data_IF_821528147650
#
_entry.id   IF_821528147650
#
_cell.length_a   1.000
_cell.length_b   1.000
_cell.length_c   1.000
_cell.angle_alpha   90.00
_cell.angle_beta   90.00
_cell.angle_gamma   90.00
#
_symmetry.space_group_name_H-M   'P 1'
#
loop_
_entity.id
_entity.type
_entity.pdbx_description
1 polymer ?
#
# COMPACT_ATOMS: atom_id res chain seq x y z
N UNK A 1 -18.06 -5.52 -1.35
CA UNK A 1 -17.44 -5.90 -2.91
C UNK A 1 -16.66 -3.82 -3.43
N UNK A 2 -17.31 -3.26 -2.87
CA UNK A 2 -16.88 -2.06 -3.96
C UNK A 2 -15.78 -1.23 -3.05
N UNK A 3 -14.80 -1.83 -2.07
CA UNK A 3 -13.64 -1.06 -1.53
C UNK A 3 -12.22 -1.66 -2.41
N UNK A 4 -12.46 -2.85 -3.29
CA UNK A 4 -11.24 -3.76 -3.61
C UNK A 4 -10.84 -2.66 -4.45
N UNK A 5 -11.18 -2.28 -5.44
CA UNK A 5 -10.25 -1.20 -6.32
C UNK A 5 -9.84 0.10 -5.43
N UNK A 6 -10.17 0.37 -4.35
CA UNK A 6 -9.68 1.17 -3.68
C UNK A 6 -8.47 1.26 -2.59
N UNK A 7 -8.82 -0.70 -2.03
CA UNK A 7 -7.76 -0.57 -0.53
C UNK A 7 -7.44 -1.93 -1.30
N UNK A 8 -7.57 -2.68 -2.50
CA UNK A 8 -7.42 -3.95 -2.13
C UNK A 8 -7.92 -5.35 -1.65
N UNK A 9 -8.19 -6.48 -2.43
CA UNK A 9 -8.83 -7.66 -1.81
C UNK A 9 -8.59 -7.90 -0.60
N UNK A 10 -7.56 -7.63 0.29
CA UNK A 10 -7.47 -8.01 1.85
C UNK A 10 -7.70 -7.16 2.27
N UNK A 11 -7.68 -5.93 2.41
CA UNK A 11 -8.42 -4.99 3.07
C UNK A 11 -9.41 -4.74 2.62
N UNK A 12 -10.24 -4.62 1.65
CA UNK A 12 -11.90 -4.90 1.50
C UNK A 12 -12.26 -6.23 2.46
N UNK A 13 -11.76 -7.42 2.44
CA UNK A 13 -12.19 -8.44 3.05
C UNK A 13 -12.19 -8.70 4.66
N UNK A 14 -11.13 -7.74 5.04
CA UNK A 14 -11.25 -7.24 6.51
C UNK A 14 -11.71 -6.34 6.75
N UNK A 15 -12.14 -5.30 6.28
CA UNK A 15 -13.22 -4.35 6.34
C UNK A 15 -14.95 -5.10 6.41
N UNK A 16 -14.66 -5.74 5.51
CA UNK A 16 -16.24 -6.95 5.43
C UNK A 16 -16.55 -7.79 6.67
N UNK A 17 -15.35 -8.74 7.31
CA UNK A 17 -15.21 -9.09 8.49
C UNK A 17 -15.59 -8.78 9.64
N UNK A 18 -14.79 -7.11 9.56
CA UNK A 18 -15.23 -6.14 11.23
C UNK A 18 -16.56 -5.75 11.30
N UNK A 19 -16.87 -5.17 10.05
CA UNK A 19 -18.27 -4.74 9.39
C UNK A 19 -19.47 -6.16 10.28
N UNK A 20 -19.30 -7.14 9.40
CA UNK A 20 -20.43 -8.19 9.54
C UNK A 20 -19.88 -9.07 10.52
N UNK A 21 -19.31 -9.67 10.72
CA UNK A 21 -18.91 -10.81 12.12
C UNK A 21 -18.57 -10.45 13.56
N UNK A 22 -18.71 -9.32 13.57
CA UNK A 22 -18.45 -8.64 14.89
C UNK A 22 -19.88 -9.29 15.82
N UNK A 23 -21.06 -9.10 15.27
CA UNK A 23 -22.05 -9.58 16.10
C UNK A 23 -22.22 -10.87 16.13
N UNK A 24 -21.86 -11.71 15.42
CA UNK A 24 -21.28 -13.24 15.69
C UNK A 24 -20.30 -13.62 16.72
N UNK A 25 -19.63 -12.78 17.19
CA UNK A 25 -18.61 -13.03 18.04
C UNK A 25 -17.38 -13.16 17.18
N UNK A 26 -17.15 -12.73 16.46
CA UNK A 26 -16.04 -12.59 15.59
C UNK A 26 -15.45 -11.26 15.92
N UNK A 27 -14.14 -11.57 16.73
CA UNK A 27 -13.15 -10.29 17.06
C UNK A 27 -11.99 -10.21 15.87
N UNK A 28 -12.12 -8.95 14.97
CA UNK A 28 -11.03 -8.94 14.08
C UNK A 28 -10.09 -7.69 14.55
N UNK A 29 -8.88 -7.16 14.93
CA UNK A 29 -7.91 -6.03 14.95
C UNK A 29 -9.10 -4.92 14.27
N UNK A 30 -8.81 -3.47 14.18
CA UNK A 30 -9.59 -2.70 14.11
C UNK A 30 -7.80 -2.47 13.31
N UNK A 31 -7.80 -1.18 12.18
CA UNK A 31 -6.74 -0.59 12.05
C UNK A 31 -7.10 0.70 10.84
N UNK A 32 -6.68 1.06 9.91
CA UNK A 32 -6.60 1.69 8.79
C UNK A 32 -5.91 0.71 7.26
N UNK A 33 -5.92 1.34 6.71
CA UNK A 33 -5.43 1.19 5.47
C UNK A 33 -5.01 2.21 4.54
N UNK A 34 -4.34 2.23 3.42
CA UNK A 34 -3.56 3.32 2.99
C UNK A 34 -5.01 2.77 1.40
N UNK A 35 -4.65 3.72 0.28
CA UNK A 35 -5.79 3.79 -1.09
C UNK A 35 -4.84 3.44 -1.96
N UNK A 36 -5.37 3.35 -2.72
CA UNK A 36 -4.89 2.47 -4.35
C UNK A 36 -3.93 4.60 -4.71
N UNK A 37 -5.04 5.16 -4.46
CA UNK A 37 -4.91 6.60 -5.09
C UNK A 37 -3.54 7.10 -4.37
N UNK A 38 -3.72 6.92 -3.12
CA UNK A 38 -2.61 7.34 -2.63
C UNK A 38 -0.90 7.16 -2.80
N UNK A 39 -1.11 5.27 -3.48
CA UNK A 39 0.10 4.59 -3.50
C UNK A 39 0.31 5.66 -5.33
N UNK A 40 -0.67 5.78 -5.80
CA UNK A 40 -0.56 6.03 -7.57
C UNK A 40 0.13 7.81 -7.39
N UNK A 41 -0.29 8.32 -6.36
CA UNK A 41 0.38 10.01 -5.99
C UNK A 41 1.72 9.96 -5.54
N UNK A 42 1.94 8.69 -4.72
CA UNK A 42 3.50 8.40 -4.41
C UNK A 42 4.21 8.22 -5.32
N UNK A 43 4.28 6.96 -6.20
CA UNK A 43 5.13 7.10 -7.33
C UNK A 43 5.40 8.30 -8.45
N UNK A 44 3.79 9.15 -8.59
CA UNK A 44 3.96 10.19 -9.70
C UNK A 44 4.57 11.57 -8.80
N UNK A 45 4.90 11.95 -7.74
CA UNK A 45 5.43 13.09 -7.69
C UNK A 45 6.73 12.92 -7.55
N UNK A 46 7.66 11.84 -7.67
CA UNK A 46 8.85 11.07 -7.51
C UNK A 46 9.84 11.29 -9.58
N UNK A 47 8.70 10.91 -10.30
CA UNK A 47 8.88 10.24 -11.69
C UNK A 47 9.55 9.00 -11.30
N UNK A 48 9.06 8.25 -10.60
CA UNK A 48 9.81 7.15 -10.24
C UNK A 48 8.65 5.78 -10.90
N UNK A 49 7.38 6.06 -11.03
CA UNK A 49 6.69 5.58 -11.75
C UNK A 49 7.44 5.41 -13.40
N UNK A 50 8.03 6.39 -13.94
CA UNK A 50 8.70 6.49 -15.02
C UNK A 50 10.07 6.02 -15.19
N UNK A 51 10.79 5.73 -14.26
CA UNK A 51 11.93 4.95 -14.17
C UNK A 51 11.58 3.59 -14.02
N UNK A 52 10.56 2.97 -13.17
CA UNK A 52 10.23 1.87 -13.01
C UNK A 52 9.88 1.16 -14.51
N UNK A 53 8.96 1.72 -14.78
CA UNK A 53 8.26 1.56 -16.25
C UNK A 53 9.44 1.15 -17.48
N UNK A 54 9.98 2.34 -17.46
CA UNK A 54 11.61 2.02 -18.59
C UNK A 54 12.29 1.36 -18.36
N UNK A 55 12.59 0.47 -16.68
CA UNK A 55 13.58 -0.73 -16.36
C UNK A 55 12.83 -1.95 -16.54
N UNK A 56 11.39 -2.03 -16.39
CA UNK A 56 10.73 -2.72 -16.84
C UNK A 56 10.45 -3.01 -18.19
N UNK A 57 10.47 -2.21 -19.14
CA UNK A 57 10.26 -2.57 -20.51
C UNK A 57 11.28 -3.06 -21.00
N UNK A 58 12.35 -2.96 -20.80
CA UNK A 58 13.68 -3.18 -21.44
C UNK A 58 14.17 -4.60 -20.61
N UNK A 59 13.45 -5.15 -19.52
CA UNK A 59 13.34 -6.20 -18.98
C UNK A 59 13.16 -7.55 -19.39
N UNK A 60 13.64 -8.98 -20.09
CA UNK A 60 13.19 -10.06 -20.09
C UNK A 60 12.91 -10.87 -18.72
N UNK A 61 11.89 -11.10 -18.69
CA UNK A 61 11.55 -11.61 -17.27
C UNK A 61 11.35 -13.40 -16.98
N UNK A 62 12.23 -13.89 -18.23
CA UNK A 62 12.28 -15.17 -18.22
C UNK A 62 14.05 -15.43 -17.31
N UNK A 63 14.55 -14.48 -17.93
CA UNK A 63 16.02 -14.28 -16.87
C UNK A 63 15.85 -13.93 -15.18
N UNK A 64 15.71 -14.59 -14.57
CA UNK A 64 15.16 -14.92 -13.27
C UNK A 64 16.34 -13.96 -12.28
N UNK A 65 18.18 -14.01 -13.07
CA UNK A 65 19.02 -13.50 -12.53
C UNK A 65 18.86 -11.97 -12.65
N UNK A 66 18.89 -11.55 -13.71
CA UNK A 66 18.37 -10.11 -14.21
C UNK A 66 17.07 -9.42 -13.65
N UNK A 67 16.13 -10.15 -13.50
CA UNK A 67 14.70 -9.93 -12.60
C UNK A 67 15.22 -9.93 -11.62
N UNK A 68 16.02 -10.61 -10.57
CA UNK A 68 16.11 -10.52 -9.05
C UNK A 68 16.94 -8.95 -8.66
N UNK A 69 18.49 -8.61 -9.66
CA UNK A 69 18.53 -7.62 -9.78
C UNK A 69 17.82 -6.26 -10.04
N UNK A 70 17.05 -6.25 -11.21
CA UNK A 70 15.83 -5.20 -11.27
C UNK A 70 15.05 -4.79 -10.21
N UNK A 71 13.98 -6.25 -9.62
CA UNK A 71 13.27 -5.64 -8.58
C UNK A 71 13.72 -5.38 -7.20
N UNK A 72 15.19 -6.35 -7.10
CA UNK A 72 15.83 -5.13 -6.16
C UNK A 72 16.46 -3.41 -6.05
N UNK A 73 16.58 -3.09 -7.30
CA UNK A 73 16.62 -1.95 -7.55
C UNK A 73 15.53 -0.93 -7.41
N UNK A 74 14.42 -1.65 -8.31
CA UNK A 74 13.18 -0.62 -7.96
C UNK A 74 12.40 -0.33 -6.66
N UNK A 75 12.56 -1.61 -5.52
CA UNK A 75 12.43 -1.94 -4.32
C UNK A 75 12.91 -0.43 -3.78
N UNK A 76 14.12 -0.46 -3.91
CA UNK A 76 15.02 0.58 -3.37
C UNK A 76 14.96 1.82 -3.56
N UNK A 77 14.82 1.94 -4.82
CA UNK A 77 13.76 3.47 -5.32
C UNK A 77 12.71 3.72 -4.14
N UNK A 78 11.44 2.66 -4.31
CA UNK A 78 10.57 2.87 -3.59
C UNK A 78 11.20 3.43 -1.82
N UNK A 79 11.71 2.50 -1.72
CA UNK A 79 12.43 2.88 -0.01
C UNK A 79 12.48 4.22 0.12
N UNK A 80 13.76 4.45 -0.78
CA UNK A 80 14.50 5.57 -0.68
C UNK A 80 13.84 7.13 -0.90
N UNK A 81 12.59 6.92 -1.44
CA UNK A 81 11.39 7.71 -1.86
C UNK A 81 10.71 8.32 -0.59
N UNK A 82 10.64 9.59 -0.06
CA UNK A 82 9.92 9.87 0.85
C UNK A 82 8.67 9.83 0.54
N UNK A 83 7.56 9.59 2.00
CA UNK A 83 6.29 10.01 1.43
C UNK A 83 5.67 11.85 0.98
N UNK A 84 4.72 11.44 0.29
CA UNK A 84 4.13 13.22 0.53
C UNK A 84 3.94 13.39 2.16
N UNK A 85 3.75 14.82 2.03
CA UNK A 85 3.72 15.92 3.39
C UNK A 85 2.34 15.11 3.85
N UNK A 86 1.38 15.10 2.91
CA UNK A 86 0.02 14.82 3.80
C UNK A 86 -0.08 13.19 3.49
N UNK A 87 0.17 12.49 2.64
CA UNK A 87 0.40 11.06 3.20
C UNK A 87 0.95 10.79 4.21
N UNK A 88 1.83 11.33 4.78
CA UNK A 88 2.35 11.07 6.17
C UNK A 88 1.70 11.97 7.24
N UNK A 89 1.16 12.91 7.17
CA UNK A 89 0.21 13.58 7.92
C UNK A 89 -1.06 11.99 8.31
N UNK A 90 -1.68 12.06 6.94
CA UNK A 90 -2.80 11.17 7.26
C UNK A 90 -2.45 9.91 8.19
N UNK A 91 -1.24 9.18 8.27
CA UNK A 91 -0.92 8.09 8.62
C UNK A 91 -0.65 8.26 9.74
N UNK A 92 -0.42 9.14 10.10
CA UNK A 92 0.27 9.77 11.94
C UNK A 92 -1.09 9.78 12.17
N UNK A 93 -1.94 10.89 11.74
CA UNK A 93 -3.70 11.10 12.33
C UNK A 93 -4.27 9.84 13.01
N UNK A 94 -4.20 8.40 11.94
CA UNK A 94 -5.13 7.62 11.60
C UNK A 94 -4.35 6.32 12.87
N UNK A 95 -2.79 6.39 13.07
CA UNK A 95 -2.07 5.98 14.24
C UNK A 95 -2.62 6.19 15.19
N UNK A 96 -2.58 7.91 15.29
CA UNK A 96 -2.87 8.64 16.79
C UNK A 96 -4.12 8.18 17.40
N UNK A 97 -4.84 8.09 16.38
CA UNK A 97 -6.16 8.07 16.51
C UNK A 97 -6.47 6.15 17.34
N UNK A 98 -5.72 5.27 15.98
CA UNK A 98 -5.95 3.84 16.47
C UNK A 98 -5.31 4.07 18.39
N UNK A 99 -3.88 4.19 18.26
CA UNK A 99 -3.52 4.59 20.01
C UNK A 99 -4.84 4.87 21.10
N UNK A 100 -5.67 5.82 20.62
CA UNK A 100 -6.15 6.27 21.83
C UNK A 100 -7.44 5.33 21.75
N UNK A 101 -8.00 4.96 20.74
CA UNK A 101 -8.90 3.66 20.53
C UNK A 101 -8.91 2.35 21.17
N UNK A 102 -7.14 2.29 22.14
CA UNK A 102 -7.15 1.68 22.04
C UNK A 102 -6.23 1.09 23.89
N UNK A 103 -7.06 2.11 24.90
CA UNK A 103 -6.81 2.82 25.78
C UNK A 103 -8.00 2.76 26.47
#
# INVERSE_FOLDING_TARGET
MDDVEHVGGKNASLGEMISNLASVGVDVPGGFATTATAFREFLSQSGIDDRINKKLNELDVEDVNTLAVVGKEIRQWVIDTPFQPELEAAIREAYAKKQADAN
#
